data_IF_208217059859
#
_entry.id   IF_208217059859
#
_cell.length_a   1.000
_cell.length_b   1.000
_cell.length_c   1.000
_cell.angle_alpha   90.00
_cell.angle_beta   90.00
_cell.angle_gamma   90.00
#
_symmetry.space_group_name_H-M   'P 1'
#
loop_
_entity.id
_entity.type
_entity.pdbx_description
1 polymer ?
#
# COMPACT_ATOMS: atom_id res chain seq x y z
N UNK A 1 -32.69 14.83 -6.56
CA UNK A 1 -33.81 13.48 -6.29
C UNK A 1 -32.94 12.36 -6.03
N UNK A 2 -31.98 11.80 -5.20
CA UNK A 2 -31.22 10.76 -4.82
C UNK A 2 -31.74 9.26 -4.89
N UNK A 3 -31.87 8.36 -5.67
CA UNK A 3 -32.31 6.88 -5.90
C UNK A 3 -31.57 6.40 -5.22
N UNK A 4 -31.80 5.36 -3.73
CA UNK A 4 -31.44 4.36 -2.89
C UNK A 4 -31.76 3.19 -3.57
N UNK A 5 -30.56 2.27 -3.84
CA UNK A 5 -30.65 1.04 -4.57
C UNK A 5 -30.44 0.17 -3.84
N UNK A 6 -31.29 -0.37 -2.81
CA UNK A 6 -30.82 -1.16 -1.91
C UNK A 6 -30.78 -3.06 -2.10
N UNK A 7 -29.58 -3.28 -2.51
CA UNK A 7 -29.20 -4.33 -2.89
C UNK A 7 -29.21 -5.39 -2.04
N UNK A 8 -30.74 -6.43 -2.19
CA UNK A 8 -31.32 -7.76 -1.19
C UNK A 8 -29.83 -8.83 -1.42
N UNK A 9 -29.23 -9.26 -0.58
CA UNK A 9 -28.63 -10.08 -0.05
C UNK A 9 -29.25 -12.05 0.09
N UNK A 10 -29.35 -12.53 -0.67
CA UNK A 10 -30.00 -13.97 -0.93
C UNK A 10 -28.74 -14.74 0.04
N UNK A 11 -29.63 -15.17 1.22
CA UNK A 11 -28.11 -15.91 1.86
C UNK A 11 -28.86 -17.50 1.50
N UNK A 12 -27.70 -18.45 0.71
CA UNK A 12 -28.20 -19.74 0.50
C UNK A 12 -27.06 -20.32 1.34
N UNK A 13 -27.42 -20.89 2.38
CA UNK A 13 -27.35 -21.59 3.12
C UNK A 13 -27.60 -23.07 2.82
N UNK A 14 -25.92 -23.84 2.26
CA UNK A 14 -25.79 -25.10 1.96
C UNK A 14 -25.02 -25.74 3.04
N UNK A 15 -25.40 -26.67 3.66
CA UNK A 15 -24.84 -27.58 4.83
C UNK A 15 -23.52 -28.52 3.83
N UNK A 16 -22.75 -28.52 3.89
CA UNK A 16 -21.53 -29.56 3.34
C UNK A 16 -21.36 -30.30 4.45
N UNK A 17 -21.25 -31.58 4.81
CA UNK A 17 -21.15 -32.38 5.85
C UNK A 17 -19.47 -32.73 4.82
N UNK A 18 -18.71 -32.39 5.97
CA UNK A 18 -16.97 -32.76 5.20
C UNK A 18 -16.77 -34.22 5.86
N UNK A 19 -16.58 -35.20 5.50
CA UNK A 19 -15.93 -36.45 6.02
C UNK A 19 -14.73 -35.67 6.17
N UNK A 20 -13.61 -35.81 7.60
CA UNK A 20 -12.75 -35.40 8.19
C UNK A 20 -11.84 -36.65 6.91
N UNK A 21 -10.88 -36.28 6.53
CA UNK A 21 -9.05 -36.68 6.11
C UNK A 21 -8.33 -36.05 6.88
N UNK A 22 -7.32 -36.26 8.36
CA UNK A 22 -6.91 -35.20 9.32
C UNK A 22 -5.69 -35.60 8.43
N UNK A 23 -5.30 -34.10 7.73
CA UNK A 23 -4.17 -33.64 7.63
C UNK A 23 -3.69 -33.12 9.34
N UNK A 24 -2.22 -33.70 9.53
CA UNK A 24 -2.06 -33.15 10.72
C UNK A 24 -1.00 -32.23 10.49
N UNK A 25 -2.00 -31.11 10.36
CA UNK A 25 -1.10 -29.52 10.38
C UNK A 25 -0.62 -29.75 11.56
N UNK A 26 0.89 -29.40 11.16
CA UNK A 26 1.36 -28.91 12.27
C UNK A 26 1.07 -27.92 13.05
N UNK A 27 0.39 -27.99 14.21
CA UNK A 27 0.18 -26.70 14.98
C UNK A 27 1.42 -26.45 15.70
N UNK A 28 2.53 -25.67 14.75
CA UNK A 28 3.27 -24.38 15.31
C UNK A 28 2.20 -23.55 16.00
N UNK A 29 2.90 -24.09 17.00
CA UNK A 29 2.11 -22.47 17.98
C UNK A 29 2.11 -21.46 17.27
N UNK A 30 1.22 -20.27 17.84
CA UNK A 30 1.16 -19.12 17.22
C UNK A 30 2.69 -18.33 17.40
N UNK A 31 3.46 -17.56 16.50
CA UNK A 31 4.51 -17.13 17.04
C UNK A 31 4.49 -15.77 17.64
N UNK A 32 5.73 -16.02 18.83
CA UNK A 32 5.29 -15.43 20.48
C UNK A 32 5.85 -13.61 19.98
N UNK A 33 6.61 -13.43 18.69
CA UNK A 33 6.79 -12.19 18.13
C UNK A 33 6.90 -11.47 16.64
N UNK A 34 6.13 -10.53 16.69
CA UNK A 34 5.58 -9.83 15.02
C UNK A 34 6.42 -9.83 14.29
N UNK A 35 8.22 -9.95 14.80
CA UNK A 35 9.24 -9.69 13.33
C UNK A 35 9.42 -11.49 12.94
N UNK A 36 9.03 -12.47 13.99
CA UNK A 36 9.23 -14.16 13.12
C UNK A 36 8.25 -14.09 12.53
N UNK A 37 6.83 -13.89 12.79
CA UNK A 37 5.58 -13.83 12.17
C UNK A 37 5.63 -13.42 10.68
N UNK A 38 6.05 -11.98 10.77
CA UNK A 38 6.05 -11.13 9.42
C UNK A 38 7.04 -12.04 8.63
N UNK A 39 8.58 -12.03 9.45
CA UNK A 39 9.33 -13.26 8.07
C UNK A 39 8.99 -14.47 8.19
N UNK A 40 8.22 -15.05 8.57
CA UNK A 40 7.08 -16.36 7.58
C UNK A 40 6.50 -15.93 6.78
N UNK A 41 6.12 -14.98 6.53
CA UNK A 41 5.22 -14.14 5.83
C UNK A 41 5.57 -14.04 4.32
N UNK A 42 7.24 -13.33 4.56
CA UNK A 42 7.86 -13.22 3.26
C UNK A 42 8.69 -13.95 2.44
N UNK A 43 8.02 -15.07 1.99
CA UNK A 43 8.01 -16.25 1.08
C UNK A 43 6.98 -16.23 -0.19
N UNK A 44 8.08 -16.73 -0.68
CA UNK A 44 7.18 -16.66 -2.76
C UNK A 44 5.73 -17.36 -2.44
N UNK A 45 5.20 -16.56 -3.61
CA UNK A 45 3.43 -17.37 -3.67
C UNK A 45 2.36 -16.60 -2.87
N UNK A 46 2.65 -16.12 -1.79
CA UNK A 46 2.23 -15.44 -0.97
C UNK A 46 2.32 -13.92 -0.86
N UNK A 47 1.46 -13.31 -0.33
CA UNK A 47 0.97 -12.22 0.10
C UNK A 47 0.05 -11.62 1.34
N UNK A 48 -0.55 -10.44 0.78
CA UNK A 48 -1.42 -9.37 1.42
C UNK A 48 -2.89 -8.56 1.12
N UNK A 49 -3.21 -8.77 0.98
CA UNK A 49 -4.39 -6.80 0.79
C UNK A 49 -3.75 -5.80 1.78
N UNK A 50 -4.04 -4.73 1.34
CA UNK A 50 -4.53 -3.57 1.81
C UNK A 50 -5.08 -2.64 1.35
N UNK A 51 -6.12 -2.04 1.90
CA UNK A 51 -6.99 -1.06 2.03
C UNK A 51 -6.44 0.25 3.01
N UNK A 52 -6.13 1.17 2.25
CA UNK A 52 -5.29 2.77 3.03
C UNK A 52 -6.12 4.21 2.37
N UNK A 53 -6.00 4.47 3.09
CA UNK A 53 -6.59 6.30 3.26
C UNK A 53 -5.71 6.98 3.68
N UNK A 54 -5.44 7.90 2.91
CA UNK A 54 -4.43 8.98 3.59
C UNK A 54 -4.69 10.49 3.21
N UNK A 55 -4.82 10.99 4.61
CA UNK A 55 -5.23 11.99 4.33
C UNK A 55 -4.62 13.35 4.71
N UNK A 56 -4.24 14.08 3.87
CA UNK A 56 -3.84 15.48 4.25
C UNK A 56 -4.36 16.43 4.85
N UNK A 57 -3.98 17.49 5.47
CA UNK A 57 -4.90 18.44 5.77
C UNK A 57 -4.18 19.75 6.06
N UNK A 58 -4.10 20.73 5.44
CA UNK A 58 -3.32 22.06 5.00
C UNK A 58 -4.24 22.81 6.62
N UNK A 59 -2.55 23.00 7.37
CA UNK A 59 -2.98 23.79 8.15
C UNK A 59 -3.60 25.62 8.35
N UNK A 60 -3.51 26.08 7.09
CA UNK A 60 -3.79 27.58 7.06
C UNK A 60 -5.17 27.63 7.08
N UNK A 61 -6.12 26.39 6.34
CA UNK A 61 -7.17 26.87 5.99
C UNK A 61 -8.48 25.62 6.59
N UNK A 62 -7.69 24.54 6.90
CA UNK A 62 -8.28 22.83 7.23
C UNK A 62 -8.74 22.31 6.21
N UNK A 63 -8.24 22.48 4.70
CA UNK A 63 -8.76 21.95 3.72
C UNK A 63 -7.93 20.48 3.64
N UNK A 64 -8.85 19.52 3.61
CA UNK A 64 -8.47 17.96 3.53
C UNK A 64 -8.46 17.70 1.74
N UNK A 65 -7.79 16.51 1.43
CA UNK A 65 -7.19 15.80 0.76
C UNK A 65 -7.15 14.38 1.11
N UNK A 66 -8.03 13.56 0.27
CA UNK A 66 -7.95 11.92 0.98
C UNK A 66 -7.29 11.53 -0.54
N UNK A 67 -6.71 10.21 0.02
CA UNK A 67 -6.33 9.24 -1.03
C UNK A 67 -6.43 7.98 -0.67
N UNK A 68 -6.96 7.66 -1.49
CA UNK A 68 -7.93 5.76 -1.43
C UNK A 68 -6.58 5.07 -1.81
N UNK A 69 -6.09 3.72 -1.55
CA UNK A 69 -5.35 2.84 -2.37
C UNK A 69 -6.03 1.47 -1.66
N UNK A 70 -5.95 0.68 -2.59
CA UNK A 70 -6.43 -0.95 -2.93
C UNK A 70 -5.04 -1.52 -3.30
N UNK A 71 -4.47 -2.33 -2.32
CA UNK A 71 -3.38 -3.21 -2.68
C UNK A 71 -3.37 -4.39 -2.63
N UNK A 72 -3.16 -5.53 -3.70
CA UNK A 72 -2.28 -6.68 -3.47
C UNK A 72 -0.87 -6.51 -3.50
N UNK A 73 -0.12 -7.32 -2.36
CA UNK A 73 1.55 -7.45 -2.44
C UNK A 73 1.38 -8.67 -2.64
N UNK A 74 2.57 -9.00 -3.09
CA UNK A 74 2.98 -10.75 -3.31
C UNK A 74 4.27 -10.27 -2.94
N UNK A 75 4.96 -11.79 -1.77
CA UNK A 75 5.99 -11.89 -1.16
C UNK A 75 6.83 -12.46 -2.09
N UNK A 76 8.22 -12.34 -1.91
CA UNK A 76 9.39 -13.24 -2.78
C UNK A 76 10.45 -13.59 -1.35
N UNK A 77 11.36 -13.79 -1.66
CA UNK A 77 12.41 -14.38 -0.61
C UNK A 77 12.71 -12.82 0.56
N UNK A 78 11.97 -12.56 1.15
CA UNK A 78 12.59 -11.71 1.89
C UNK A 78 11.69 -10.46 2.36
N UNK A 79 11.34 -10.23 0.98
CA UNK A 79 10.82 -8.96 1.00
C UNK A 79 9.37 -9.14 -0.58
N UNK A 80 8.64 -7.49 -0.61
CA UNK A 80 7.68 -7.56 -1.46
C UNK A 80 8.31 -7.54 -2.84
N UNK A 81 7.88 -8.48 -3.79
CA UNK A 81 8.65 -8.72 -5.70
C UNK A 81 7.59 -8.36 -6.27
N UNK A 82 6.15 -7.83 -6.25
CA UNK A 82 4.96 -7.67 -6.90
C UNK A 82 4.17 -6.71 -6.69
N UNK A 83 3.72 -6.09 -7.04
CA UNK A 83 2.41 -5.17 -6.28
C UNK A 83 1.43 -4.72 -7.66
N UNK A 84 0.42 -5.28 -7.66
CA UNK A 84 -0.99 -4.33 -7.91
C UNK A 84 -1.92 -3.71 -7.22
N UNK A 85 -2.24 -2.45 -7.56
CA UNK A 85 -2.58 -1.34 -6.64
C UNK A 85 -3.28 -0.57 -7.74
N UNK A 86 -4.64 -0.52 -7.24
CA UNK A 86 -5.29 0.81 -7.54
C UNK A 86 -5.44 2.23 -7.02
N UNK A 87 -5.04 3.28 -6.87
CA UNK A 87 -5.06 4.76 -5.86
C UNK A 87 -5.90 5.48 -6.57
N UNK A 88 -6.76 6.44 -5.58
CA UNK A 88 -8.07 7.60 -6.23
C UNK A 88 -7.61 8.84 -5.27
N UNK A 89 -8.25 9.82 -5.52
CA UNK A 89 -8.35 11.09 -4.46
C UNK A 89 -9.40 11.92 -5.24
N UNK A 90 -9.66 12.65 -4.01
CA UNK A 90 -10.60 13.40 -4.36
C UNK A 90 -10.45 14.99 -4.34
N UNK A 91 -8.84 15.04 -4.73
CA UNK A 91 -8.39 16.11 -5.24
C UNK A 91 -8.63 16.53 -6.28
N UNK A 92 -8.94 18.09 -6.17
CA UNK A 92 -9.53 19.14 -7.50
C UNK A 92 -9.17 18.60 -9.00
N UNK A 93 -8.08 18.30 -9.26
CA UNK A 93 -7.59 17.86 -10.49
C UNK A 93 -7.51 16.43 -10.39
N UNK A 94 -8.03 15.73 -9.66
CA UNK A 94 -8.01 14.24 -10.09
C UNK A 94 -9.18 13.56 -10.80
N UNK A 95 -9.03 13.19 -12.24
CA UNK A 95 -10.20 12.94 -12.61
C UNK A 95 -10.64 11.05 -12.81
N UNK A 96 -9.83 10.39 -12.43
CA UNK A 96 -9.88 9.09 -12.36
C UNK A 96 -9.22 8.15 -11.63
N UNK A 97 -9.55 6.78 -11.30
CA UNK A 97 -8.56 6.03 -10.56
C UNK A 97 -7.36 5.43 -11.31
N UNK A 98 -6.39 5.49 -10.90
CA UNK A 98 -4.95 4.94 -11.33
C UNK A 98 -4.64 3.44 -11.16
N UNK A 99 -4.64 2.67 -11.72
CA UNK A 99 -3.93 1.49 -11.56
C UNK A 99 -2.85 1.49 -11.93
N UNK A 100 -1.72 0.31 -11.07
CA UNK A 100 -0.38 0.06 -11.08
C UNK A 100 -0.13 -1.18 -11.11
N UNK A 101 0.60 -2.04 -11.80
CA UNK A 101 1.68 -2.94 -11.14
C UNK A 101 2.96 -2.75 -11.40
N UNK A 102 3.22 -3.25 -9.97
CA UNK A 102 5.02 -3.10 -10.16
C UNK A 102 5.83 -4.26 -10.20
N UNK A 103 6.39 -5.12 -10.73
CA UNK A 103 7.21 -6.22 -10.62
C UNK A 103 8.11 -5.93 -10.86
N UNK A 104 9.40 -6.38 -10.44
CA UNK A 104 10.91 -6.78 -10.63
C UNK A 104 11.35 -5.45 -11.39
N UNK A 105 11.00 -4.42 -10.58
CA UNK A 105 11.36 -2.91 -10.72
C UNK A 105 11.00 -2.46 -12.29
N UNK A 106 9.76 -3.23 -12.34
CA UNK A 106 9.26 -2.30 -13.39
C UNK A 106 7.61 -2.29 -12.95
N UNK A 107 7.67 -0.63 -13.78
CA UNK A 107 6.10 -0.52 -13.54
C UNK A 107 5.32 -0.25 -14.50
N UNK A 108 4.07 -0.76 -14.56
CA UNK A 108 3.04 -0.44 -15.94
C UNK A 108 2.26 0.33 -14.99
N UNK A 109 1.80 1.67 -15.69
CA UNK A 109 0.51 2.16 -15.20
C UNK A 109 -0.52 2.08 -16.41
N UNK A 110 -1.88 1.50 -15.77
CA UNK A 110 -2.69 1.42 -17.13
C UNK A 110 -3.43 3.15 -17.25
N UNK A 111 -3.70 2.87 -18.41
CA UNK A 111 -4.38 4.11 -19.11
C UNK A 111 -5.18 3.88 -20.39
N UNK A 112 -6.54 4.35 -20.19
CA UNK A 112 -7.54 3.74 -21.43
C UNK A 112 -7.04 4.61 -22.83
N UNK A 113 -6.32 5.61 -22.75
CA UNK A 113 -6.38 6.25 -24.07
C UNK A 113 -5.05 6.33 -24.84
N UNK A 114 -4.61 5.16 -24.91
CA UNK A 114 -2.74 4.81 -25.35
C UNK A 114 -3.33 4.45 -27.14
N UNK A 115 -2.89 4.64 -28.03
CA UNK A 115 -2.79 4.33 -28.84
C UNK A 115 -2.98 2.73 -29.28
N UNK A 116 -3.29 2.26 -30.52
CA UNK A 116 -3.31 1.24 -30.90
C UNK A 116 -4.04 0.10 -30.26
N UNK A 117 -4.78 0.89 -29.28
CA UNK A 117 -5.94 -0.29 -28.27
C UNK A 117 -4.83 -0.69 -27.28
N UNK A 118 -3.80 0.18 -26.66
CA UNK A 118 -2.91 -0.76 -25.74
C UNK A 118 -3.59 -0.19 -24.33
N UNK A 119 -3.05 -0.87 -23.06
CA UNK A 119 -3.50 -0.57 -22.23
C UNK A 119 -2.43 -0.17 -21.22
N UNK A 120 -1.27 -0.29 -21.52
CA UNK A 120 -0.37 -0.08 -20.46
C UNK A 120 1.05 0.87 -20.72
N UNK A 121 1.42 1.46 -19.97
CA UNK A 121 2.46 2.38 -19.76
C UNK A 121 3.57 1.76 -19.03
N UNK A 122 4.69 1.15 -19.86
CA UNK A 122 5.90 0.85 -19.01
C UNK A 122 6.97 2.33 -18.69
N UNK A 123 7.15 2.11 -17.35
CA UNK A 123 7.98 3.09 -16.81
C UNK A 123 9.14 1.99 -15.99
N UNK A 124 10.39 2.78 -16.05
CA UNK A 124 11.22 2.05 -15.75
C UNK A 124 11.61 2.64 -14.27
N UNK A 125 11.10 2.24 -13.03
CA UNK A 125 11.03 2.56 -11.93
C UNK A 125 12.54 1.52 -11.20
N UNK A 126 13.23 2.11 -10.25
CA UNK A 126 13.97 0.95 -10.29
C UNK A 126 13.62 1.03 -8.02
N UNK A 127 12.63 1.76 -7.66
CA UNK A 127 12.11 1.48 -6.25
C UNK A 127 10.72 0.74 -6.43
N UNK A 128 10.63 -0.37 -5.75
CA UNK A 128 9.48 -0.71 -5.26
C UNK A 128 8.65 0.25 -4.01
N UNK A 129 7.81 1.73 -4.11
CA UNK A 129 7.21 2.34 -3.16
C UNK A 129 6.81 1.25 -2.38
N UNK A 130 7.00 1.27 -1.36
CA UNK A 130 6.63 0.92 0.01
C UNK A 130 5.17 0.71 0.28
N UNK A 131 4.02 0.27 -0.20
CA UNK A 131 2.83 0.28 -0.58
C UNK A 131 2.44 -0.39 0.85
N UNK A 132 2.70 -1.68 1.20
CA UNK A 132 2.17 -1.71 2.76
C UNK A 132 3.26 -0.92 3.85
N UNK A 133 2.54 0.44 3.95
CA UNK A 133 2.83 1.36 5.03
C UNK A 133 1.75 2.00 5.80
N UNK A 134 2.07 2.11 7.05
CA UNK A 134 1.42 3.80 7.58
C UNK A 134 2.57 4.98 7.23
N UNK A 135 2.24 4.83 6.40
CA UNK A 135 3.09 6.68 5.77
C UNK A 135 4.53 6.27 5.54
N UNK A 136 5.02 7.11 6.76
CA UNK A 136 6.96 6.77 6.74
C UNK A 136 6.82 4.90 8.08
N UNK A 137 6.40 3.92 7.89
CA UNK A 137 6.19 2.82 8.60
C UNK A 137 6.18 1.74 7.82
N UNK A 138 6.78 1.22 7.30
CA UNK A 138 7.21 -0.09 6.13
C UNK A 138 7.00 -1.21 7.14
N UNK A 139 5.53 -1.93 6.61
CA UNK A 139 5.10 -2.67 7.64
C UNK A 139 5.24 -4.05 7.34
N UNK A 140 5.80 -4.33 6.04
CA UNK A 140 6.54 -5.48 5.84
C UNK A 140 8.19 -5.57 5.75
N UNK A 141 8.48 -4.72 6.42
CA UNK A 141 10.51 -4.79 6.50
C UNK A 141 10.39 -4.72 8.17
N UNK A 142 10.92 -5.94 8.40
CA UNK A 142 10.97 -6.57 9.84
C UNK A 142 12.22 -5.12 10.78
N UNK A 143 13.15 -5.06 10.42
CA UNK A 143 13.88 -4.16 10.99
C UNK A 143 12.82 -2.99 11.18
N UNK A 144 12.60 -2.05 10.24
CA UNK A 144 11.99 -1.12 10.49
C UNK A 144 10.45 -1.26 11.39
N UNK A 145 9.72 -2.45 11.74
CA UNK A 145 8.71 -3.04 12.41
C UNK A 145 9.20 -2.93 13.93
N UNK A 146 10.36 -4.13 13.91
CA UNK A 146 11.04 -3.99 14.94
C UNK A 146 11.78 -2.48 15.71
N UNK A 147 12.09 -1.45 15.49
CA UNK A 147 12.52 -0.38 15.67
C UNK A 147 11.27 0.60 16.13
N UNK A 148 9.94 0.02 15.43
CA UNK A 148 8.64 0.95 15.82
C UNK A 148 7.92 0.36 17.09
N UNK A 149 7.94 -1.21 17.10
CA UNK A 149 7.62 -1.45 18.38
C UNK A 149 8.59 -1.37 19.71
N UNK A 150 9.74 -1.21 18.99
CA UNK A 150 10.46 -0.77 20.59
C UNK A 150 10.19 0.30 21.31
N UNK A 151 9.23 1.31 20.38
CA UNK A 151 8.90 2.07 20.93
C UNK A 151 7.53 2.22 21.57
N UNK A 152 6.89 0.80 21.64
CA UNK A 152 5.77 1.03 22.49
C UNK A 152 5.34 1.44 23.98
N UNK A 153 4.77 2.45 24.10
CA UNK A 153 4.16 3.13 25.11
C UNK A 153 2.51 2.44 25.70
N UNK A 154 1.92 1.78 25.31
CA UNK A 154 0.38 1.58 25.51
C UNK A 154 0.47 -0.17 24.77
N UNK A 155 0.08 -1.02 25.45
CA UNK A 155 0.09 -2.61 24.87
C UNK A 155 -1.44 -2.77 25.66
N UNK A 156 -3.32 -2.90 25.12
CA UNK A 156 -3.87 -3.58 25.35
C UNK A 156 -4.89 -4.38 24.69
N UNK A 157 -5.85 -5.04 25.28
CA UNK A 157 -6.54 -5.82 24.02
C UNK A 157 -7.50 -4.55 22.92
N UNK A 158 -8.22 -5.09 22.26
CA UNK A 158 -8.33 -4.26 20.84
C UNK A 158 -9.69 -5.12 20.37
N UNK A 159 -10.27 -4.46 19.51
CA UNK A 159 -11.20 -4.93 18.79
C UNK A 159 -10.83 -6.39 17.54
N UNK A 160 -11.92 -6.54 16.75
CA UNK A 160 -11.33 -7.84 15.81
C UNK A 160 -11.15 -7.34 14.52
N UNK A 161 -10.24 -7.55 13.83
CA UNK A 161 -10.29 -7.11 12.72
C UNK A 161 -9.53 -8.42 12.03
N UNK A 162 -10.48 -8.71 10.71
CA UNK A 162 -9.94 -9.50 9.66
C UNK A 162 -10.15 -11.17 10.30
N UNK A 163 -11.45 -11.05 10.91
CA UNK A 163 -11.88 -12.32 11.61
C UNK A 163 -11.61 -12.69 13.13
N UNK A 164 -10.30 -11.88 13.31
CA UNK A 164 -9.10 -12.30 14.95
C UNK A 164 -9.39 -11.32 16.03
N UNK A 165 -9.10 -11.43 16.75
CA UNK A 165 -8.99 -10.82 18.23
C UNK A 165 -7.63 -10.23 18.25
N UNK A 166 -7.49 -8.66 18.68
CA UNK A 166 -6.49 -7.92 18.24
C UNK A 166 -5.57 -7.43 19.44
N UNK A 167 -4.64 -7.31 19.98
CA UNK A 167 -3.84 -6.31 20.76
C UNK A 167 -3.48 -4.83 19.88
N UNK A 168 -3.78 -3.67 20.58
CA UNK A 168 -3.39 -2.38 20.21
C UNK A 168 -2.25 -2.52 20.81
N UNK A 169 -0.99 -1.83 20.22
CA UNK A 169 0.31 -1.20 20.49
C UNK A 169 -0.18 0.02 19.86
N UNK A 170 0.97 1.36 20.70
CA UNK A 170 0.69 2.43 20.23
C UNK A 170 2.20 2.79 20.87
N UNK A 171 2.71 3.89 20.21
CA UNK A 171 3.33 4.55 20.77
C UNK A 171 4.02 5.53 19.24
N UNK A 172 5.10 6.66 19.82
CA UNK A 172 5.49 7.26 18.79
C UNK A 172 7.08 7.35 18.56
N UNK A 173 7.66 7.43 17.35
CA UNK A 173 8.87 7.58 16.91
C UNK A 173 9.17 8.50 15.98
N UNK A 174 10.34 9.06 16.10
CA UNK A 174 10.96 9.90 15.09
C UNK A 174 11.87 9.45 13.94
N UNK A 175 11.72 10.38 12.99
CA UNK A 175 12.00 10.09 11.30
C UNK A 175 13.92 9.43 11.79
N UNK A 176 14.27 10.45 12.41
CA UNK A 176 16.07 9.36 12.54
C UNK A 176 15.86 8.40 12.91
N UNK A 177 15.23 8.07 13.54
CA UNK A 177 15.18 6.73 14.59
C UNK A 177 14.50 5.42 13.54
N UNK A 178 13.53 6.12 12.05
CA UNK A 178 13.00 5.37 11.43
C UNK A 178 14.52 4.81 10.36
N UNK A 179 14.91 6.23 9.78
CA UNK A 179 16.01 6.27 9.02
C UNK A 179 17.11 5.36 9.46
N UNK A 180 17.47 5.34 10.51
CA UNK A 180 18.47 4.08 10.88
C UNK A 180 18.19 3.39 11.26
N UNK A 181 17.10 2.63 11.05
CA UNK A 181 16.66 1.35 10.94
C UNK A 181 16.45 0.98 9.66
N UNK A 182 15.94 1.60 8.50
CA UNK A 182 16.00 1.42 7.35
C UNK A 182 16.14 2.84 6.38
N UNK A 183 17.96 2.66 5.83
CA UNK A 183 17.71 3.90 5.08
C UNK A 183 17.51 3.44 3.81
N UNK A 184 17.93 4.81 2.74
CA UNK A 184 17.16 4.60 1.98
C UNK A 184 15.47 4.76 1.59
N UNK A 185 14.62 5.71 2.38
CA UNK A 185 13.47 6.27 2.48
C UNK A 185 12.62 6.24 1.53
N UNK A 186 11.19 5.88 1.70
CA UNK A 186 10.39 6.07 0.78
C UNK A 186 10.38 7.82 0.47
N UNK A 187 9.48 7.96 -0.61
CA UNK A 187 9.34 9.62 -0.84
C UNK A 187 9.79 10.63 -0.90
N UNK A 188 11.18 10.28 -1.66
CA UNK A 188 11.83 10.90 -2.70
C UNK A 188 13.11 11.76 -1.36
N UNK A 189 13.01 11.16 -0.19
CA UNK A 189 13.98 11.50 0.64
C UNK A 189 15.33 10.36 0.55
N UNK A 190 15.78 10.68 -0.42
CA UNK A 190 17.25 10.34 -1.12
C UNK A 190 18.60 10.47 -0.09
N UNK A 191 17.77 11.27 0.86
CA UNK A 191 19.04 12.26 1.59
C UNK A 191 18.96 11.73 2.89
N UNK A 192 20.20 11.86 3.86
CA UNK A 192 19.89 11.70 5.24
C UNK A 192 18.86 13.01 5.74
N UNK A 193 17.80 12.68 6.87
CA UNK A 193 17.32 13.98 7.42
C UNK A 193 18.36 14.52 8.16
N UNK A 194 18.43 16.03 7.83
CA UNK A 194 18.95 16.92 8.76
C UNK A 194 18.91 16.80 9.86
N UNK A 195 19.58 17.49 10.81
CA UNK A 195 18.92 17.43 12.19
C UNK A 195 18.00 17.43 12.70
N UNK A 196 17.26 19.00 12.42
CA UNK A 196 15.58 18.93 12.21
C UNK A 196 14.56 18.29 12.33
N UNK A 197 14.43 17.94 11.14
CA UNK A 197 14.03 16.52 10.27
C UNK A 197 14.17 15.32 10.96
N UNK A 198 15.14 15.03 11.23
CA UNK A 198 15.15 14.11 12.25
C UNK A 198 14.74 13.73 13.61
N UNK A 199 14.08 15.24 13.84
CA UNK A 199 13.30 15.24 15.05
C UNK A 199 11.80 15.45 15.06
N UNK A 200 11.40 15.22 13.63
CA UNK A 200 10.18 15.28 13.86
C UNK A 200 9.33 13.45 14.25
N UNK A 201 8.23 14.01 14.76
CA UNK A 201 7.75 13.05 15.62
C UNK A 201 6.41 12.74 14.95
N UNK A 202 6.71 10.81 14.27
CA UNK A 202 5.35 9.84 14.08
C UNK A 202 5.08 9.56 14.86
N UNK A 203 3.56 9.81 15.46
CA UNK A 203 2.53 9.12 16.31
C UNK A 203 2.24 7.65 15.28
N UNK A 204 2.22 6.43 15.96
CA UNK A 204 1.35 5.24 15.86
C UNK A 204 0.77 4.54 16.23
N UNK A 205 -0.31 3.75 15.61
CA UNK A 205 -0.74 2.57 16.21
C UNK A 205 -0.79 1.39 15.04
N UNK A 206 -0.64 0.12 16.04
CA UNK A 206 -0.56 -0.86 15.09
C UNK A 206 -1.81 -1.69 15.85
N UNK A 207 -2.67 -2.56 15.57
CA UNK A 207 -3.68 -3.75 16.01
C UNK A 207 -3.15 -4.96 15.32
N UNK A 208 -2.32 -5.77 16.37
CA UNK A 208 -2.08 -7.31 15.71
C UNK A 208 -2.54 -7.71 16.32
N UNK A 209 -2.84 -9.22 15.23
CA UNK A 209 -3.83 -10.23 15.78
C UNK A 209 -2.71 -11.14 16.45
N UNK A 210 -3.95 -12.76 17.38
CA UNK A 210 -2.79 -13.13 17.65
C UNK A 210 -1.86 -14.05 17.00
N UNK A 211 -1.99 -13.91 15.97
CA UNK A 211 -0.59 -14.62 15.06
C UNK A 211 0.56 -13.44 14.66
N UNK A 212 0.32 -12.58 15.71
CA UNK A 212 1.48 -11.33 15.47
C UNK A 212 1.21 -10.69 14.49
N UNK A 213 0.39 -10.64 13.51
CA UNK A 213 0.57 -10.07 11.99
C UNK A 213 -0.08 -8.57 12.17
N UNK A 214 -0.07 -7.73 11.50
CA UNK A 214 -0.83 -6.52 11.20
C UNK A 214 -2.16 -6.44 10.80
N UNK A 215 -3.15 -6.05 11.35
CA UNK A 215 -4.25 -5.85 10.90
C UNK A 215 -4.67 -4.68 10.50
N UNK A 216 -4.35 -3.63 11.31
CA UNK A 216 -4.45 -2.62 10.58
C UNK A 216 -3.19 -1.42 11.67
N UNK A 217 -3.09 -0.51 10.69
CA UNK A 217 -1.96 0.14 11.66
C UNK A 217 -2.79 2.20 11.06
N UNK A 218 -2.11 2.65 11.52
CA UNK A 218 -2.38 4.38 11.83
C UNK A 218 -1.03 4.65 11.86
N UNK A 219 -0.92 6.11 11.42
CA UNK A 219 0.03 7.05 11.51
C UNK A 219 -0.65 8.39 11.30
N UNK A 220 -0.04 9.43 11.95
CA UNK A 220 0.05 10.95 12.07
C UNK A 220 1.57 11.52 11.94
N UNK A 221 1.38 12.61 11.28
CA UNK A 221 2.85 12.99 11.37
C UNK A 221 2.46 14.67 11.21
N UNK A 222 3.59 15.43 11.30
CA UNK A 222 3.74 16.91 10.60
C UNK A 222 4.90 17.04 10.09
N UNK A 223 4.45 17.70 8.85
CA UNK A 223 5.82 17.71 7.75
C UNK A 223 6.90 18.64 8.05
N UNK A 224 7.87 17.85 8.33
CA UNK A 224 9.42 18.90 8.94
C UNK A 224 9.96 19.41 7.45
N UNK A 225 9.47 19.23 6.38
CA UNK A 225 10.22 19.64 5.31
C UNK A 225 9.92 21.02 4.47
N UNK A 226 8.57 21.77 5.35
CA UNK A 226 8.05 22.98 4.75
C UNK A 226 9.43 23.74 4.84
N UNK A 227 9.66 24.61 3.22
CA UNK A 227 10.47 25.34 3.11
C UNK A 227 9.92 26.69 2.91
N UNK A 228 10.62 27.63 3.51
CA UNK A 228 9.73 29.07 3.73
C UNK A 228 9.00 29.49 2.52
N UNK A 229 7.39 29.57 3.03
CA UNK A 229 6.67 29.85 2.14
C UNK A 229 5.56 29.12 2.35
N UNK A 230 5.76 27.55 2.48
CA UNK A 230 5.29 26.18 2.51
C UNK A 230 3.92 26.59 3.34
N UNK A 231 2.49 26.10 2.86
CA UNK A 231 1.77 25.70 4.00
C UNK A 231 1.99 24.67 5.21
N UNK A 232 1.93 24.64 6.05
CA UNK A 232 2.22 23.52 6.47
C UNK A 232 1.17 22.45 6.82
N UNK A 233 2.00 21.19 6.69
CA UNK A 233 0.60 19.89 6.42
C UNK A 233 0.59 19.30 7.27
N UNK A 234 -0.13 18.32 7.60
CA UNK A 234 -0.79 17.18 8.68
C UNK A 234 -1.01 15.91 7.75
N UNK A 235 -0.43 14.82 8.03
CA UNK A 235 -1.11 13.62 7.70
C UNK A 235 -1.47 12.95 8.46
N UNK A 236 -2.49 11.84 8.17
CA UNK A 236 -2.91 10.95 8.95
C UNK A 236 -3.22 9.81 7.77
N UNK A 237 -2.61 8.53 7.91
CA UNK A 237 -2.61 7.39 7.23
C UNK A 237 -3.45 6.21 8.07
N UNK A 238 -4.61 5.59 7.44
CA UNK A 238 -5.10 4.92 8.28
C UNK A 238 -4.99 3.55 7.27
N UNK A 239 -4.41 2.14 7.37
CA UNK A 239 -4.52 1.06 6.57
C UNK A 239 -4.64 -0.31 7.25
N UNK A 240 -5.70 -1.42 6.45
CA UNK A 240 -6.12 -2.38 6.41
C UNK A 240 -5.19 -3.31 5.97
N UNK A 241 -4.97 -4.34 7.04
CA UNK A 241 -4.51 -5.91 5.83
C UNK A 241 -5.10 -6.74 6.44
N UNK A 242 -5.19 -7.92 5.23
CA UNK A 242 -6.44 -8.68 5.22
C UNK A 242 -5.77 -10.00 4.63
N UNK A 243 -6.03 -11.22 5.01
CA UNK A 243 -5.73 -12.13 4.20
C UNK A 243 -4.30 -12.62 3.86
N UNK A 244 -3.16 -12.34 5.21
CA UNK A 244 -1.95 -12.69 5.15
C UNK A 244 -1.93 -14.23 4.96
N UNK A 245 -0.72 -14.44 4.24
CA UNK A 245 -0.10 -15.64 3.75
C UNK A 245 -1.03 -16.43 2.39
N UNK A 246 -1.95 -15.67 1.66
CA UNK A 246 -3.03 -16.06 1.07
C UNK A 246 -1.96 -16.21 -0.39
N UNK A 247 -2.56 -17.15 -1.08
CA UNK A 247 -1.85 -17.20 -2.67
C UNK A 247 -1.91 -16.04 -3.39
N UNK A 248 -1.21 -15.35 -4.18
CA UNK A 248 -1.80 -14.19 -5.43
C UNK A 248 -0.47 -15.04 -6.43
N UNK A 249 -1.21 -14.48 -7.69
CA UNK A 249 -1.20 -14.40 -8.81
C UNK A 249 -0.87 -13.28 -9.76
N UNK A 250 -0.04 -11.91 -9.88
CA UNK A 250 -0.28 -10.83 -10.18
C UNK A 250 0.52 -11.04 -11.60
N UNK A 251 0.12 -11.07 -12.45
CA UNK A 251 0.34 -11.22 -13.79
C UNK A 251 1.24 -9.90 -14.42
N UNK A 252 2.09 -10.41 -15.09
CA UNK A 252 3.01 -9.34 -15.84
C UNK A 252 1.87 -8.84 -17.47
N UNK A 253 1.27 -7.44 -17.49
CA UNK A 253 0.67 -7.08 -18.63
C UNK A 253 1.52 -7.73 -19.56
N UNK A 254 0.34 -8.27 -20.46
CA UNK A 254 0.46 -9.22 -22.10
C UNK A 254 1.79 -7.61 -22.96
N UNK A 255 2.47 -8.39 -23.52
CA UNK A 255 3.41 -7.49 -24.55
C UNK A 255 2.67 -6.99 -25.68
N UNK A 256 1.55 -7.33 -25.92
CA UNK A 256 0.39 -6.91 -26.89
C UNK A 256 -0.48 -5.77 -25.98
N UNK A 257 -0.70 -5.65 -25.20
CA UNK A 257 -1.27 -4.58 -24.54
C UNK A 257 -0.56 -3.09 -24.29
N UNK A 258 0.90 -3.59 -23.81
CA UNK A 258 2.30 -2.53 -23.57
C UNK A 258 2.01 -1.71 -24.52
N UNK A 259 2.40 -0.49 -24.40
CA UNK A 259 2.74 0.60 -25.46
C UNK A 259 4.13 0.62 -25.73
N UNK A 260 4.40 0.89 -27.17
CA UNK A 260 5.82 1.22 -27.12
C UNK A 260 6.25 2.23 -27.92
N UNK A 261 7.28 2.54 -28.06
CA UNK A 261 7.77 3.99 -29.10
C UNK A 261 7.39 3.85 -30.07
N UNK A 262 6.59 2.89 -31.00
CA UNK A 262 6.47 2.68 -32.23
C UNK A 262 5.09 3.35 -32.66
N UNK A 263 4.54 2.96 -31.58
CA UNK A 263 3.15 2.67 -31.03
C UNK A 263 2.48 4.33 -31.04
N UNK A 264 3.41 5.30 -30.52
CA UNK A 264 3.25 6.91 -30.29
C UNK A 264 3.14 7.43 -31.95
N UNK A 265 4.40 6.89 -32.53
CA UNK A 265 4.93 7.68 -33.84
C UNK A 265 3.87 7.54 -34.90
N UNK A 266 3.15 6.01 -34.81
CA UNK A 266 2.41 5.60 -35.56
C UNK A 266 0.76 6.90 -35.90
N UNK A 267 0.67 6.96 -34.51
CA UNK A 267 -0.77 8.17 -33.99
C UNK A 267 -0.36 9.54 -34.62
N UNK A 268 0.95 9.75 -34.68
CA UNK A 268 1.36 11.25 -35.08
C UNK A 268 0.89 11.18 -36.61
N UNK A 269 1.49 10.00 -37.53
CA UNK A 269 0.94 9.97 -38.65
C UNK A 269 -0.42 10.09 -39.32
N UNK A 270 -1.39 9.85 -38.47
CA UNK A 270 -2.38 9.39 -39.05
C UNK A 270 -2.94 10.94 -38.70
N UNK A 271 -3.13 11.98 -38.09
CA UNK A 271 -3.29 13.43 -38.45
C UNK A 271 -3.05 14.04 -39.07
N UNK A 272 -1.68 13.79 -40.01
CA UNK A 272 -0.98 14.27 -40.44
C UNK A 272 -1.50 14.41 -42.39
N UNK A 273 -2.48 13.43 -42.77
CA UNK A 273 -3.02 13.21 -43.92
C UNK A 273 -4.40 13.73 -44.17
N UNK A 274 -4.29 15.48 -43.99
CA UNK A 274 -6.08 15.47 -44.84
C UNK A 274 -5.69 16.70 -45.45
N UNK A 275 -4.73 16.49 -46.70
CA UNK A 275 -4.53 17.32 -47.85
C UNK A 275 -6.07 18.32 -48.28
N UNK A 276 -6.32 19.36 -47.64
CA UNK A 276 -7.45 20.10 -47.91
C UNK A 276 -7.94 20.08 -49.30
N UNK A 277 -8.98 19.71 -50.07
CA UNK A 277 -9.29 19.84 -51.24
C UNK A 277 -9.14 21.36 -51.50
N UNK A 278 -8.82 21.85 -52.36
CA UNK A 278 -9.12 23.38 -52.63
C UNK A 278 -10.67 23.25 -53.70
#
# INVERSE_FOLDING_TARGET
>A
MRRWIAASAVMLVVPMMATGLGSTANAQGAPADPIDALKRQLVENRGVKMSKVHTSTYIADGEKEHFWTEAVAEFGRGKITTIDMTYDSDRRNWTDPIRQITIEGRQYIQDDHLPNGKSWIPREDNEIRPVLSADWIKLADPVMLKAVLATTKVKRPAGIYDGTPTALYQGTINLGQLYKASPGFPFGLVAKPTRKEAKAKISWRLWLGEDQLVRRAWGSWREPFSKNGDVPVSYVVDARLTGWGAETDIAVPSADDVVTPSDWSSSETSVSLNPAAG
#
